data_IF_312314206870
#
_entry.id   IF_312314206870
#
_cell.length_a   1.000
_cell.length_b   1.000
_cell.length_c   1.000
_cell.angle_alpha   90.00
_cell.angle_beta   90.00
_cell.angle_gamma   90.00
#
_symmetry.space_group_name_H-M   'P 1'
#
loop_
_entity.id
_entity.type
_entity.pdbx_description
1 polymer ?
#
# COMPACT_ATOMS: atom_id res chain seq x y z
N UNK A 1 -34.05 -39.16 -19.04
CA UNK A 1 -33.04 -38.41 -19.12
C UNK A 1 -32.27 -37.30 -19.35
N UNK A 2 -31.75 -36.21 -18.20
CA UNK A 2 -31.11 -34.65 -18.74
C UNK A 2 -32.09 -33.40 -18.47
N UNK A 3 -31.65 -32.77 -17.42
CA UNK A 3 -31.44 -31.75 -17.08
C UNK A 3 -32.72 -30.43 -16.75
N UNK A 4 -33.06 -30.40 -15.56
CA UNK A 4 -33.48 -29.22 -15.29
C UNK A 4 -33.09 -28.45 -13.60
N UNK A 5 -31.77 -28.31 -13.06
CA UNK A 5 -31.42 -27.80 -12.34
C UNK A 5 -30.36 -26.71 -12.84
N UNK A 6 -30.94 -25.53 -13.11
CA UNK A 6 -29.96 -24.15 -13.22
C UNK A 6 -31.12 -22.96 -13.17
N UNK A 7 -31.30 -23.31 -11.44
CA UNK A 7 -31.62 -22.41 -10.55
C UNK A 7 -31.17 -22.26 -9.02
N UNK A 8 -29.68 -22.48 -8.59
CA UNK A 8 -29.20 -22.07 -7.74
C UNK A 8 -27.78 -21.66 -8.03
N UNK A 9 -27.38 -20.59 -8.70
CA UNK A 9 -26.21 -19.72 -8.62
C UNK A 9 -26.67 -17.86 -8.60
N UNK A 10 -27.55 -17.35 -7.70
CA UNK A 10 -28.07 -15.91 -7.57
C UNK A 10 -27.79 -15.78 -5.80
N UNK A 11 -27.00 -14.97 -5.63
CA UNK A 11 -26.89 -14.28 -3.92
C UNK A 11 -25.78 -14.52 -3.52
N UNK A 12 -24.92 -14.91 -3.55
CA UNK A 12 -23.72 -15.04 -2.66
C UNK A 12 -22.44 -13.74 -2.84
N UNK A 13 -23.07 -12.66 -3.55
CA UNK A 13 -22.17 -11.64 -3.94
C UNK A 13 -22.83 -10.34 -3.30
N UNK A 14 -24.17 -10.51 -2.56
CA UNK A 14 -24.92 -9.61 -1.91
C UNK A 14 -24.29 -9.03 -0.22
N UNK A 15 -23.11 -9.83 0.33
CA UNK A 15 -23.03 -9.88 1.68
C UNK A 15 -21.71 -9.64 1.81
N UNK A 16 -20.94 -8.25 0.60
CA UNK A 16 -20.23 -7.15 1.38
C UNK A 16 -20.76 -6.62 2.28
N UNK A 17 -20.47 -6.97 3.54
CA UNK A 17 -20.69 -5.93 4.77
C UNK A 17 -19.31 -5.03 4.62
N UNK A 18 -19.86 -4.06 3.17
CA UNK A 18 -19.06 -2.70 3.94
C UNK A 18 -19.58 -2.06 4.96
N UNK A 19 -18.81 -2.31 5.82
CA UNK A 19 -19.21 -0.86 7.09
C UNK A 19 -18.89 0.28 6.29
N UNK A 20 -19.86 0.59 6.01
CA UNK A 20 -19.91 1.79 5.36
C UNK A 20 -19.02 3.12 6.48
N UNK A 21 -18.34 3.21 5.85
CA UNK A 21 -17.17 4.35 5.81
C UNK A 21 -18.19 5.61 6.23
N UNK A 22 -17.74 6.32 6.98
CA UNK A 22 -18.51 7.74 7.11
C UNK A 22 -18.54 8.41 5.76
N UNK A 23 -19.59 8.78 5.16
CA UNK A 23 -19.10 9.73 4.25
C UNK A 23 -18.58 11.39 5.05
N UNK A 24 -16.98 12.07 4.62
CA UNK A 24 -16.74 13.42 5.20
C UNK A 24 -17.55 14.14 5.57
N UNK A 25 -18.11 14.85 6.49
CA UNK A 25 -18.76 15.93 6.20
C UNK A 25 -17.97 17.42 6.16
N UNK A 26 -17.96 18.04 4.87
CA UNK A 26 -17.97 19.19 4.66
C UNK A 26 -18.06 19.99 5.24
N UNK A 27 -17.18 20.60 6.23
CA UNK A 27 -17.61 21.83 6.70
C UNK A 27 -17.63 22.91 6.43
N UNK A 28 -18.21 23.78 5.92
CA UNK A 28 -18.44 25.33 5.27
C UNK A 28 -17.57 25.84 6.45
N UNK A 29 -16.17 25.96 5.76
CA UNK A 29 -15.02 26.95 6.84
C UNK A 29 -13.76 26.58 6.18
N UNK A 30 -13.10 28.00 6.26
CA UNK A 30 -11.65 27.83 5.54
C UNK A 30 -10.49 27.76 6.75
N UNK A 31 -10.84 27.02 8.02
CA UNK A 31 -10.26 26.65 9.25
C UNK A 31 -9.33 24.89 8.82
N UNK A 32 -8.24 24.79 8.92
CA UNK A 32 -7.24 24.04 8.06
C UNK A 32 -7.41 22.68 9.54
N UNK A 33 -7.22 21.73 9.29
CA UNK A 33 -7.75 20.65 8.02
C UNK A 33 -8.91 20.88 7.52
N UNK A 34 -9.27 20.99 6.40
CA UNK A 34 -10.35 21.09 5.58
C UNK A 34 -10.25 19.53 4.20
N UNK A 35 -11.14 19.41 4.16
CA UNK A 35 -11.55 18.32 3.40
C UNK A 35 -12.34 18.70 1.94
N UNK A 36 -12.09 19.21 1.07
CA UNK A 36 -12.76 19.68 -0.40
C UNK A 36 -12.99 17.93 -0.85
N UNK A 37 -14.45 17.78 -1.35
CA UNK A 37 -14.56 16.64 -2.08
C UNK A 37 -14.70 16.97 -3.38
N UNK A 38 -14.74 15.74 -4.08
CA UNK A 38 -14.71 15.73 -5.29
C UNK A 38 -16.26 16.11 -5.93
N UNK A 39 -15.78 17.02 -6.70
CA UNK A 39 -17.48 17.47 -7.73
C UNK A 39 -17.55 17.33 -9.06
N UNK A 40 -16.58 16.20 -9.53
CA UNK A 40 -16.08 15.88 -10.86
C UNK A 40 -17.56 14.58 -11.65
N UNK A 41 -17.87 15.26 -12.75
CA UNK A 41 -19.27 14.80 -13.21
C UNK A 41 -18.16 12.91 -13.40
N UNK A 42 -19.27 12.16 -13.68
CA UNK A 42 -19.20 10.75 -14.01
C UNK A 42 -17.87 10.96 -15.32
N UNK A 43 -16.70 9.58 -14.99
CA UNK A 43 -15.76 9.59 -16.31
C UNK A 43 -16.28 9.22 -17.65
N UNK A 44 -15.43 9.47 -18.49
CA UNK A 44 -15.83 9.01 -20.05
C UNK A 44 -16.34 7.80 -19.87
N UNK A 45 -17.13 7.17 -20.77
CA UNK A 45 -17.78 5.87 -20.96
C UNK A 45 -16.47 5.19 -21.64
N UNK A 46 -15.65 5.60 -22.51
CA UNK A 46 -14.49 5.33 -23.48
C UNK A 46 -13.39 4.57 -21.93
N UNK A 47 -13.65 4.70 -21.20
CA UNK A 47 -12.75 4.45 -19.82
C UNK A 47 -13.28 3.12 -18.93
N UNK A 48 -14.15 3.07 -19.47
CA UNK A 48 -15.22 2.05 -18.67
C UNK A 48 -14.47 0.92 -18.68
N UNK A 49 -13.89 -0.01 -17.25
CA UNK A 49 -13.06 -0.96 -17.23
C UNK A 49 -12.07 -1.00 -17.13
N UNK A 50 -11.75 0.09 -17.01
CA UNK A 50 -9.48 0.75 -16.95
C UNK A 50 -9.79 0.61 -15.55
N UNK A 51 -8.49 0.42 -14.73
CA UNK A 51 -8.07 0.17 -13.88
C UNK A 51 -6.35 -0.10 -13.40
N UNK A 52 -6.33 0.25 -12.50
CA UNK A 52 -4.71 -0.41 -12.37
C UNK A 52 -4.31 -1.46 -11.72
N UNK A 53 -3.32 -2.28 -12.66
CA UNK A 53 -3.47 -3.09 -12.72
C UNK A 53 -2.15 -3.25 -11.76
N UNK A 54 -0.99 -2.35 -12.20
CA UNK A 54 0.45 -3.24 -11.11
C UNK A 54 1.35 -1.77 -10.91
N UNK A 55 1.99 -1.76 -9.46
CA UNK A 55 2.90 -1.04 -9.73
C UNK A 55 4.33 -1.19 -10.19
N UNK A 56 5.49 -0.83 -10.19
CA UNK A 56 6.89 -1.57 -10.69
C UNK A 56 7.56 -0.75 -9.66
N UNK A 57 8.88 -1.67 -9.36
CA UNK A 57 9.81 -0.91 -8.40
C UNK A 57 11.29 -1.90 -8.69
N UNK A 58 12.35 -1.34 -8.58
CA UNK A 58 13.79 -1.65 -8.71
C UNK A 58 14.31 -2.64 -7.34
N UNK A 59 14.79 -3.90 -7.56
CA UNK A 59 15.11 -4.31 -6.23
C UNK A 59 17.23 -4.61 -6.36
N UNK A 60 17.46 -4.22 -5.79
CA UNK A 60 18.84 -5.00 -5.32
C UNK A 60 19.52 -6.23 -5.28
N UNK A 61 18.18 -6.66 -4.21
CA UNK A 61 18.25 -8.24 -4.69
C UNK A 61 17.16 -9.28 -4.59
N UNK A 62 16.36 -9.53 -5.82
CA UNK A 62 15.67 -10.20 -5.75
C UNK A 62 15.13 -11.27 -4.70
N UNK A 63 16.27 -11.89 -4.03
CA UNK A 63 15.83 -13.29 -3.13
C UNK A 63 15.01 -12.50 -1.93
N UNK A 64 16.20 -11.37 -1.63
CA UNK A 64 15.44 -10.97 -0.26
C UNK A 64 14.29 -10.46 -0.71
N UNK A 65 13.90 -9.61 -1.64
CA UNK A 65 12.01 -9.00 -1.81
C UNK A 65 11.58 -9.74 -1.79
N UNK A 66 11.59 -11.17 -2.51
CA UNK A 66 10.84 -11.98 -2.78
C UNK A 66 10.22 -12.71 -1.23
N UNK A 67 11.42 -13.21 -0.88
CA UNK A 67 11.32 -13.56 1.03
C UNK A 67 10.23 -12.53 1.64
N UNK A 68 10.84 -11.00 1.54
CA UNK A 68 9.97 -10.27 2.33
C UNK A 68 8.24 -10.24 1.95
N UNK A 69 8.49 -9.69 0.47
CA UNK A 69 6.75 -9.45 0.15
C UNK A 69 6.06 -10.79 0.56
N UNK A 70 6.43 -11.98 0.22
CA UNK A 70 5.99 -13.47 0.80
C UNK A 70 5.45 -13.50 2.11
N UNK A 71 6.33 -13.55 2.98
CA UNK A 71 6.45 -13.71 4.06
C UNK A 71 5.61 -12.58 5.45
N UNK A 72 6.39 -11.28 4.72
CA UNK A 72 5.58 -10.36 5.88
C UNK A 72 4.09 -9.91 4.94
N UNK A 73 3.97 -9.63 3.78
CA UNK A 73 2.83 -8.95 3.63
C UNK A 73 2.27 -10.35 2.87
N UNK A 74 2.47 -11.29 2.75
CA UNK A 74 1.66 -12.72 1.62
C UNK A 74 1.27 -12.36 0.32
N UNK A 75 2.17 -11.97 -0.58
CA UNK A 75 2.45 -12.48 -1.78
C UNK A 75 2.76 -13.23 -2.42
N UNK A 76 2.00 -13.64 -3.32
CA UNK A 76 2.44 -14.70 -4.11
C UNK A 76 3.03 -14.79 -5.56
N UNK A 77 4.43 -15.11 -5.79
CA UNK A 77 4.94 -15.43 -6.70
C UNK A 77 4.47 -15.61 -8.12
N UNK A 78 4.01 -15.27 -9.39
CA UNK A 78 2.90 -14.85 -10.13
C UNK A 78 4.37 -15.62 -11.19
N UNK A 79 5.23 -15.37 -11.59
CA UNK A 79 5.87 -15.79 -12.51
C UNK A 79 7.26 -15.26 -12.72
N UNK A 80 8.20 -15.39 -12.91
CA UNK A 80 9.56 -14.18 -13.17
C UNK A 80 10.28 -14.84 -15.06
N UNK A 81 9.60 -13.47 -15.59
CA UNK A 81 9.98 -13.32 -16.90
C UNK A 81 12.00 -13.07 -16.51
N UNK A 82 12.54 -14.00 -17.09
CA UNK A 82 14.15 -13.23 -17.70
C UNK A 82 14.52 -13.01 -19.15
N UNK A 83 14.46 -11.79 -19.07
CA UNK A 83 14.64 -11.14 -20.25
C UNK A 83 16.48 -11.57 -20.98
N UNK A 84 16.96 -11.39 -20.10
CA UNK A 84 18.46 -11.64 -21.03
C UNK A 84 18.86 -12.50 -19.56
N UNK A 85 20.26 -12.89 -19.75
CA UNK A 85 21.23 -13.05 -18.30
C UNK A 85 20.94 -12.55 -17.23
N UNK A 86 21.12 -11.36 -17.58
CA UNK A 86 20.78 -10.35 -16.12
C UNK A 86 19.77 -9.98 -15.83
N UNK A 87 19.08 -9.75 -16.92
CA UNK A 87 18.11 -8.92 -16.37
C UNK A 87 16.53 -9.62 -16.38
N UNK A 88 15.83 -9.31 -14.88
CA UNK A 88 14.49 -10.28 -15.12
C UNK A 88 13.27 -9.28 -14.60
N UNK A 89 12.21 -9.65 -14.47
CA UNK A 89 10.93 -9.13 -14.20
C UNK A 89 10.44 -9.79 -13.53
N UNK A 90 10.02 -9.84 -11.94
CA UNK A 90 8.49 -11.05 -11.55
C UNK A 90 7.63 -10.21 -11.15
N UNK A 91 6.78 -10.94 -11.09
CA UNK A 91 5.08 -10.51 -10.70
C UNK A 91 4.93 -11.31 -9.88
N UNK A 92 4.21 -10.23 -8.86
CA UNK A 92 3.75 -10.96 -7.51
C UNK A 92 2.29 -10.39 -7.67
N UNK A 93 1.57 -11.18 -6.77
CA UNK A 93 -0.12 -10.63 -6.20
C UNK A 93 -0.66 -11.35 -5.06
N UNK A 94 -1.21 -10.67 -4.11
CA UNK A 94 -2.02 -11.25 -3.14
C UNK A 94 -2.76 -12.57 -3.75
N UNK A 95 -3.32 -13.62 -3.32
CA UNK A 95 -4.30 -14.61 -3.81
C UNK A 95 -5.74 -14.20 -3.50
N UNK A 96 -6.83 -14.29 -4.30
CA UNK A 96 -7.46 -13.59 -4.37
C UNK A 96 -8.59 -14.81 -3.77
N UNK A 97 -8.12 -15.83 -3.11
CA UNK A 97 -9.15 -16.69 -2.13
C UNK A 97 -8.13 -16.35 -0.94
N UNK A 98 -7.48 -15.52 -0.28
CA UNK A 98 -7.24 -14.30 0.83
C UNK A 98 -8.47 -13.61 0.93
N UNK A 99 -9.15 -12.67 0.34
CA UNK A 99 -10.30 -12.05 0.52
C UNK A 99 -11.61 -12.77 1.00
N UNK A 100 -11.31 -13.85 0.81
CA UNK A 100 -12.65 -14.98 1.25
C UNK A 100 -12.07 -15.99 2.36
N UNK A 101 -10.77 -15.68 2.90
CA UNK A 101 -10.56 -16.93 3.89
C UNK A 101 -10.02 -18.32 3.53
N UNK A 102 -9.94 -18.61 2.22
CA UNK A 102 -9.31 -19.97 1.80
C UNK A 102 -7.75 -19.51 1.80
N UNK A 103 -7.21 -18.75 1.43
CA UNK A 103 -5.64 -18.22 1.28
C UNK A 103 -4.91 -18.87 0.27
N UNK A 104 -5.71 -19.80 -0.60
CA UNK A 104 -5.05 -20.35 -1.48
C UNK A 104 -5.73 -19.97 -2.80
N UNK A 105 -4.76 -19.83 -3.73
CA UNK A 105 -4.49 -19.84 -5.65
C UNK A 105 -3.19 -20.66 -6.06
N UNK A 106 -3.28 -21.58 -6.65
CA UNK A 106 -2.04 -21.70 -7.41
C UNK A 106 -1.62 -20.46 -8.22
N UNK A 107 0.06 -20.82 -8.65
CA UNK A 107 0.33 -19.67 -9.42
C UNK A 107 -0.54 -19.67 -11.21
N UNK A 108 -0.70 -20.91 -11.14
CA UNK A 108 -1.02 -21.01 -12.78
C UNK A 108 -2.63 -19.84 -12.97
N UNK A 109 -3.33 -20.28 -12.17
CA UNK A 109 -4.38 -19.80 -11.50
C UNK A 109 -4.44 -17.92 -11.45
N UNK A 110 -3.41 -18.06 -10.72
CA UNK A 110 -3.11 -16.21 -10.54
C UNK A 110 -2.70 -16.02 -12.08
N UNK A 111 -1.60 -16.24 -12.40
CA UNK A 111 -1.07 -16.05 -13.66
C UNK A 111 -2.61 -16.18 -15.01
N UNK A 112 -3.69 -17.07 -15.17
CA UNK A 112 -4.80 -16.45 -16.04
C UNK A 112 -5.54 -15.98 -15.74
N UNK A 113 -5.37 -14.97 -14.35
CA UNK A 113 -6.41 -14.25 -13.74
C UNK A 113 -5.17 -12.27 -13.83
N UNK A 114 -3.94 -12.93 -14.65
CA UNK A 114 -2.69 -11.45 -13.86
C UNK A 114 -3.62 -10.36 -14.66
N UNK A 115 -4.31 -10.15 -16.09
CA UNK A 115 -4.19 -8.63 -17.22
C UNK A 115 -5.59 -8.61 -16.31
N UNK A 116 -6.22 -9.54 -15.03
CA UNK A 116 -7.66 -8.70 -14.42
C UNK A 116 -7.63 -8.29 -13.37
N UNK A 117 -6.28 -8.84 -12.45
CA UNK A 117 -5.92 -8.56 -11.39
C UNK A 117 -5.19 -7.02 -11.32
N UNK A 118 -5.48 -6.66 -9.82
CA UNK A 118 -5.78 -5.14 -8.90
C UNK A 118 -4.35 -5.51 -7.92
N UNK A 119 -3.86 -4.42 -7.78
CA UNK A 119 -2.48 -4.32 -7.19
C UNK A 119 -1.50 -5.03 -6.78
N UNK A 120 -0.73 -5.50 -8.29
CA UNK A 120 0.19 -6.52 -8.51
C UNK A 120 1.33 -5.67 -8.18
N UNK A 121 2.67 -6.32 -7.81
CA UNK A 121 3.93 -5.80 -7.94
C UNK A 121 4.79 -6.15 -8.69
N UNK A 122 5.06 -5.30 -9.96
CA UNK A 122 6.10 -5.91 -10.76
C UNK A 122 7.69 -5.62 -9.93
N UNK A 123 8.11 -6.08 -10.07
CA UNK A 123 9.96 -6.27 -9.38
C UNK A 123 10.97 -6.34 -10.91
N UNK A 124 11.80 -5.07 -10.50
CA UNK A 124 12.94 -5.46 -11.96
C UNK A 124 14.07 -5.45 -11.43
N UNK A 125 14.73 -6.57 -11.89
CA UNK A 125 15.73 -7.19 -10.97
C UNK A 125 17.12 -7.29 -12.49
N UNK A 126 18.57 -6.56 -12.02
CA UNK A 126 19.64 -6.80 -12.49
C UNK A 126 20.81 -7.12 -11.98
N UNK A 127 21.37 -8.25 -12.38
CA UNK A 127 21.71 -9.08 -12.03
C UNK A 127 23.67 -8.57 -12.54
N UNK A 128 23.78 -7.31 -11.84
CA UNK A 128 25.39 -7.22 -12.44
C UNK A 128 25.96 -7.03 -10.65
N UNK A 129 27.81 -6.39 -10.77
CA UNK A 129 28.43 -6.52 -9.83
C UNK A 129 28.21 -5.25 -9.02
N UNK A 130 27.92 -4.01 -9.76
CA UNK A 130 27.04 -2.99 -8.55
C UNK A 130 25.69 -2.39 -8.57
N UNK A 131 25.65 -3.17 -7.32
CA UNK A 131 23.94 -2.86 -6.72
C UNK A 131 23.95 -1.46 -5.81
N UNK A 132 24.55 -1.14 -5.32
CA UNK A 132 24.45 0.29 -4.57
C UNK A 132 23.68 1.14 -5.30
N UNK A 133 22.20 1.11 -5.62
CA UNK A 133 21.57 2.01 -5.99
C UNK A 133 20.62 2.53 -4.90
N UNK A 134 20.62 4.05 -4.74
CA UNK A 134 19.76 4.89 -3.61
C UNK A 134 18.51 3.96 -3.70
N UNK A 135 17.98 3.88 -2.61
CA UNK A 135 16.49 3.66 -2.16
C UNK A 135 15.86 4.93 -1.91
N UNK A 136 14.26 4.82 -1.96
CA UNK A 136 13.83 6.07 -1.91
C UNK A 136 13.83 6.44 -0.56
N UNK A 137 14.05 5.86 1.11
CA UNK A 137 14.42 5.52 1.88
C UNK A 137 15.95 7.18 2.28
N UNK A 138 16.34 6.22 1.27
CA UNK A 138 18.32 7.23 1.11
C UNK A 138 18.23 8.57 0.35
N UNK A 139 17.56 8.55 -0.50
CA UNK A 139 17.11 9.24 -1.69
C UNK A 139 15.25 9.72 -1.72
N UNK A 140 14.97 10.24 -1.05
CA UNK A 140 13.62 10.59 -1.70
C UNK A 140 13.49 10.95 -3.08
N UNK A 141 12.59 10.12 -3.17
CA UNK A 141 11.85 10.92 -4.79
C UNK A 141 10.30 10.89 -4.69
N UNK A 142 9.22 10.95 -5.72
CA UNK A 142 8.64 11.57 -5.93
C UNK A 142 7.55 10.91 -5.28
N UNK A 143 8.11 9.22 -5.46
CA UNK A 143 7.07 7.91 -5.06
C UNK A 143 7.47 8.24 -3.66
N UNK A 144 6.19 8.02 -2.47
CA UNK A 144 6.01 8.06 -1.33
C UNK A 144 6.22 6.47 -0.86
N UNK A 145 5.27 6.41 -1.03
CA UNK A 145 4.99 4.81 -0.60
C UNK A 145 3.85 3.67 -1.02
N UNK A 146 4.00 2.64 -1.06
CA UNK A 146 2.82 1.57 -1.35
C UNK A 146 1.95 1.55 0.01
N UNK A 147 0.64 1.26 -0.14
CA UNK A 147 -0.23 1.54 0.81
C UNK A 147 -0.84 0.04 1.12
N UNK A 148 -0.95 -0.54 1.90
CA UNK A 148 -1.49 -1.92 2.45
C UNK A 148 -2.83 -2.00 3.15
N UNK A 149 -4.12 -2.47 2.80
CA UNK A 149 -4.90 -2.51 4.24
C UNK A 149 -4.78 -4.03 4.45
N UNK A 150 -5.06 -3.88 6.11
CA UNK A 150 -5.20 -5.17 6.76
C UNK A 150 -6.72 -5.44 7.66
N UNK A 151 -7.10 -6.60 8.22
CA UNK A 151 -8.14 -6.22 8.77
C UNK A 151 -7.97 -5.77 10.67
N UNK A 152 -6.54 -6.13 10.56
CA UNK A 152 -6.34 -5.66 12.34
C UNK A 152 -4.84 -5.03 12.31
N UNK A 153 -4.65 -3.94 12.67
CA UNK A 153 -3.64 -3.35 12.54
C UNK A 153 -2.77 -3.60 13.77
N UNK A 154 -3.36 -3.77 14.95
CA UNK A 154 -2.39 -3.89 15.94
C UNK A 154 -2.19 -5.56 16.08
N UNK A 155 -2.60 -6.76 15.28
CA UNK A 155 -2.37 -7.63 15.35
C UNK A 155 -1.39 -7.44 13.39
N UNK A 156 -1.36 -7.14 13.25
CA UNK A 156 -0.27 -7.07 11.87
C UNK A 156 0.96 -6.62 13.06
N UNK A 157 0.98 -5.31 14.00
CA UNK A 157 2.10 -4.90 14.21
C UNK A 157 2.57 -6.07 15.18
N UNK A 158 1.85 -6.76 16.24
CA UNK A 158 2.58 -7.89 17.56
C UNK A 158 2.86 -8.66 16.29
N UNK A 159 2.80 -9.40 15.17
CA UNK A 159 3.67 -10.25 14.58
C UNK A 159 4.43 -9.11 13.77
N UNK A 160 4.90 -8.27 13.13
CA UNK A 160 5.85 -7.95 12.25
C UNK A 160 7.19 -7.64 14.09
N UNK A 161 6.75 -7.24 15.21
CA UNK A 161 7.49 -7.24 16.04
C UNK A 161 8.39 -8.78 16.32
N UNK A 162 7.66 -10.30 16.08
CA UNK A 162 8.74 -11.21 15.88
C UNK A 162 9.73 -11.29 15.14
N UNK A 163 9.24 -10.59 13.58
CA UNK A 163 10.47 -10.57 12.79
C UNK A 163 11.77 -9.75 12.66
N UNK A 164 12.64 -10.38 13.47
CA UNK A 164 13.71 -9.70 13.33
C UNK A 164 14.29 -9.03 11.93
N UNK A 165 14.08 -9.62 10.86
CA UNK A 165 14.40 -9.02 10.05
C UNK A 165 13.61 -7.65 9.20
N UNK A 166 12.72 -7.69 9.85
CA UNK A 166 11.66 -6.24 9.24
C UNK A 166 12.10 -4.84 10.00
N UNK A 167 12.08 -4.21 9.43
CA UNK A 167 12.58 -2.65 9.85
C UNK A 167 10.99 -1.98 9.95
N UNK A 168 10.49 -1.77 11.34
CA UNK A 168 9.09 -0.93 11.76
C UNK A 168 10.26 0.21 11.53
N UNK A 169 9.69 1.10 10.84
CA UNK A 169 10.39 3.02 11.11
C UNK A 169 8.94 3.41 11.91
N UNK A 170 7.73 3.18 12.01
CA UNK A 170 6.75 3.74 12.46
C UNK A 170 5.47 3.06 13.29
N UNK A 171 5.34 2.81 14.48
CA UNK A 171 4.45 2.08 15.00
C UNK A 171 3.12 2.55 15.20
N UNK A 172 2.21 1.62 15.44
CA UNK A 172 0.84 1.51 15.10
C UNK A 172 0.32 2.66 16.92
N UNK A 173 -0.03 3.58 16.63
CA UNK A 173 -0.37 4.72 17.63
C UNK A 173 0.62 5.44 18.03
N UNK A 174 1.59 5.17 17.48
CA UNK A 174 2.83 6.24 17.61
C UNK A 174 2.61 7.45 16.85
N UNK A 175 2.82 8.67 18.54
CA UNK A 175 2.38 9.90 17.82
C UNK A 175 3.40 10.41 16.80
N UNK A 176 2.11 11.43 15.57
CA UNK A 176 3.07 12.71 15.08
C UNK A 176 3.14 13.65 15.33
N UNK A 177 4.41 13.56 16.59
CA UNK A 177 4.59 15.23 17.42
C UNK A 177 5.06 15.96 16.85
N UNK A 178 6.37 15.90 16.07
CA UNK A 178 6.84 17.18 15.57
C UNK A 178 7.64 16.40 14.14
N UNK A 179 7.60 17.60 13.34
CA UNK A 179 8.12 17.70 11.90
C UNK A 179 9.88 18.49 11.99
N UNK A 180 10.24 17.69 12.09
CA UNK A 180 11.79 17.52 11.75
C UNK A 180 12.35 17.14 10.32
N UNK A 181 13.24 17.85 9.99
CA UNK A 181 13.56 17.43 8.89
C UNK A 181 14.31 16.07 8.54
N UNK A 182 14.72 15.88 9.97
CA UNK A 182 15.38 13.60 10.14
C UNK A 182 14.13 13.04 10.65
N UNK A 183 12.98 13.02 9.97
CA UNK A 183 11.67 12.92 10.84
C UNK A 183 12.00 11.38 9.97
N UNK A 184 12.03 10.13 9.98
CA UNK A 184 12.14 8.81 8.97
C UNK A 184 10.86 8.40 7.90
N UNK A 185 9.92 9.11 8.49
CA UNK A 185 8.66 9.00 8.07
C UNK A 185 8.35 10.23 7.16
N UNK A 186 9.06 10.89 7.45
CA UNK A 186 8.88 12.38 6.45
C UNK A 186 8.51 12.12 5.07
N UNK A 187 9.92 11.48 4.33
CA UNK A 187 9.17 11.31 2.72
C UNK A 187 8.04 10.24 2.54
N UNK A 188 7.50 9.71 3.24
CA UNK A 188 6.70 8.24 3.36
C UNK A 188 5.43 9.44 3.38
N UNK A 189 5.54 10.19 4.22
CA UNK A 189 4.05 11.21 3.99
C UNK A 189 4.56 12.30 3.56
N UNK A 190 5.42 12.32 2.23
CA UNK A 190 5.37 13.93 1.17
C UNK A 190 6.09 14.98 1.85
N UNK A 191 7.04 14.72 3.00
CA UNK A 191 7.50 15.85 3.66
C UNK A 191 9.20 15.00 3.84
N UNK A 192 9.65 15.17 2.31
CA UNK A 192 11.69 14.68 3.13
C UNK A 192 11.81 16.18 3.20
N UNK A 193 13.02 15.80 3.54
CA UNK A 193 13.95 16.77 4.28
C UNK A 193 14.22 18.10 4.28
N UNK A 194 14.16 18.09 2.56
CA UNK A 194 14.62 19.20 1.67
C UNK A 194 13.45 20.03 2.08
N UNK A 195 12.13 19.33 1.55
CA UNK A 195 10.94 20.15 1.61
C UNK A 195 10.57 20.90 3.11
N UNK A 196 10.63 20.12 4.46
CA UNK A 196 10.42 20.52 5.75
C UNK A 196 11.28 22.01 5.92
N UNK A 197 12.51 21.40 5.33
CA UNK A 197 13.56 22.90 6.00
C UNK A 197 13.21 23.96 5.42
N UNK A 198 11.97 24.19 4.27
CA UNK A 198 11.35 25.32 3.34
C UNK A 198 10.55 25.83 4.53
N UNK A 199 9.98 24.87 5.17
CA UNK A 199 8.76 25.34 5.95
C UNK A 199 9.28 26.18 7.60
N UNK A 200 8.40 27.33 7.71
CA UNK A 200 8.03 27.93 8.97
C UNK A 200 7.93 26.72 9.95
N UNK A 201 8.44 27.31 11.12
CA UNK A 201 8.01 26.07 12.42
C UNK A 201 6.85 26.16 12.82
N UNK A 202 5.52 27.50 12.41
CA UNK A 202 4.43 27.91 12.82
C UNK A 202 3.84 26.88 11.79
N UNK A 203 3.75 26.80 10.41
CA UNK A 203 3.57 25.48 9.75
C UNK A 203 3.85 23.82 9.96
N UNK A 204 4.79 23.77 10.41
CA UNK A 204 6.03 22.80 11.04
C UNK A 204 4.45 21.71 11.68
N UNK A 205 4.00 22.96 12.51
CA UNK A 205 3.60 22.27 14.49
C UNK A 205 2.20 22.39 13.50
N UNK A 206 1.18 23.49 12.54
CA UNK A 206 0.20 23.09 11.89
C UNK A 206 0.06 21.90 11.18
N UNK A 207 1.00 21.38 10.42
CA UNK A 207 1.30 19.87 9.51
C UNK A 207 0.93 19.08 10.79
N UNK A 208 1.57 19.00 11.59
CA UNK A 208 1.44 17.72 13.00
C UNK A 208 0.12 17.49 13.47
N UNK A 209 -0.56 19.37 13.65
CA UNK A 209 -1.72 18.81 14.28
C UNK A 209 -2.84 18.31 12.89
N UNK A 210 -2.71 18.90 12.16
CA UNK A 210 -3.71 18.54 10.97
C UNK A 210 -3.79 17.13 10.36
N UNK A 211 -2.32 16.79 10.56
CA UNK A 211 -2.10 15.49 9.73
C UNK A 211 -1.49 14.43 11.02
N UNK A 212 -1.43 14.88 12.06
CA UNK A 212 -1.02 13.24 12.79
C UNK A 212 -2.01 12.96 13.29
N UNK A 213 -3.37 12.51 13.71
CA UNK A 213 -4.44 11.95 14.10
C UNK A 213 -5.06 11.06 12.75
N UNK A 214 -4.22 11.34 11.54
CA UNK A 214 -4.59 10.68 10.27
C UNK A 214 -3.21 9.50 10.23
N UNK A 215 -1.90 9.80 10.73
CA UNK A 215 -0.87 9.25 10.54
C UNK A 215 -1.20 8.38 12.07
N UNK A 216 -1.42 8.78 12.91
CA UNK A 216 -0.90 7.82 14.66
C UNK A 216 -1.71 6.35 14.08
N UNK A 217 -3.00 6.31 13.46
CA UNK A 217 -3.18 4.50 13.58
C UNK A 217 -2.29 3.76 12.37
N UNK A 218 -1.46 4.69 11.41
CA UNK A 218 -0.92 4.05 10.65
C UNK A 218 0.89 3.41 10.95
N UNK A 219 0.68 2.16 10.28
CA UNK A 219 2.20 1.66 10.69
C UNK A 219 2.82 1.80 9.40
N UNK A 220 4.34 2.49 9.61
CA UNK A 220 5.28 2.40 8.14
C UNK A 220 6.38 1.28 8.33
N UNK A 221 6.62 0.41 7.53
CA UNK A 221 7.53 0.12 7.33
C UNK A 221 8.62 -0.15 6.13
N UNK A 222 9.85 -0.75 6.30
CA UNK A 222 10.52 -0.69 4.82
C UNK A 222 11.01 -1.80 4.34
N UNK A 223 10.99 -2.18 3.01
CA UNK A 223 11.38 -3.08 2.65
C UNK A 223 12.60 -3.54 2.55
N UNK A 224 13.46 -4.52 1.72
CA UNK A 224 14.95 -4.87 1.65
C UNK A 224 15.95 -3.69 1.01
N UNK A 225 14.90 -3.15 0.27
CA UNK A 225 15.16 -2.02 -0.64
C UNK A 225 15.06 -0.15 -0.05
N UNK A 226 14.30 -0.40 0.91
CA UNK A 226 14.27 0.71 1.82
C UNK A 226 12.90 1.33 0.89
N UNK A 227 11.97 0.78 0.16
CA UNK A 227 10.29 1.69 -0.13
C UNK A 227 9.64 1.47 1.18
N UNK A 228 9.23 2.37 1.03
CA UNK A 228 8.27 2.78 2.42
C UNK A 228 6.78 1.92 2.43
N UNK A 229 6.29 1.53 3.16
CA UNK A 229 4.98 0.31 3.15
C UNK A 229 4.19 0.87 4.17
N UNK A 230 3.09 1.67 4.14
CA UNK A 230 1.80 2.23 4.87
C UNK A 230 1.15 0.62 4.52
N UNK A 231 0.64 0.35 5.96
CA UNK A 231 -0.15 -0.09 6.73
C UNK A 231 -1.21 0.20 7.30
N UNK A 232 -2.41 0.15 6.68
CA UNK A 232 -3.86 0.35 7.78
C UNK A 232 -4.48 -0.41 7.99
N UNK A 233 -5.61 -0.51 9.31
CA UNK A 233 -6.35 -1.13 9.35
C UNK A 233 -8.03 -0.95 8.48
N UNK A 234 -8.76 -1.65 8.07
CA UNK A 234 -9.97 -1.35 7.11
C UNK A 234 -10.75 -0.46 7.37
N UNK A 235 -10.77 0.06 9.24
CA UNK A 235 -11.93 1.25 9.40
C UNK A 235 -11.74 2.35 8.91
N UNK A 236 -10.13 2.64 8.90
CA UNK A 236 -9.70 3.57 8.14
C UNK A 236 -9.97 4.94 8.95
N UNK A 237 -8.50 5.92 8.69
CA UNK A 237 -8.90 6.89 9.66
C UNK A 237 -9.76 8.01 8.81
N UNK A 238 -10.91 9.15 9.61
CA UNK A 238 -11.25 10.23 9.26
C UNK A 238 -10.93 11.31 8.24
N UNK A 239 -11.13 11.76 7.48
CA UNK A 239 -10.24 12.47 6.69
C UNK A 239 -9.96 13.91 7.64
N UNK A 240 -10.78 14.70 8.63
CA UNK A 240 -10.84 15.34 9.49
C UNK A 240 -11.84 15.39 10.73
N UNK A 241 -10.76 14.69 12.19
CA UNK A 241 -11.57 14.32 13.04
C UNK A 241 -12.29 15.76 13.90
N UNK A 242 -13.60 15.13 14.07
CA UNK A 242 -14.30 16.22 14.57
C UNK A 242 -14.67 16.64 15.77
#
# INVERSE_FOLDING_TARGET
>A
MVRLLSALILGAQLISTVTSHSIPRSRAGQEYPYPVLGTDEPADWATTGYFINHFAISTRNLTASLDFYSKVLGFRKMFTLHVSKTYSITYLAHAHGGKNGTGYQTALELNREKNNAQGLLEIYYLDIPTKNIESSSQHPNTFAHIGLVVPDAQAIQERLETMSDVKIVKKYGEKFTELTDDLVIGPAVGLPPAVVAQLSLEEREAIVQGLGPSVDPLIFIVDPDGYFIEIQGEEGAELVQG
#
